data_IF_999181144595
#
_entry.id   IF_999181144595
#
_cell.length_a   1.000
_cell.length_b   1.000
_cell.length_c   1.000
_cell.angle_alpha   90.00
_cell.angle_beta   90.00
_cell.angle_gamma   90.00
#
_symmetry.space_group_name_H-M   'P 1'
#
loop_
_entity.id
_entity.type
_entity.pdbx_description
1 polymer ?
#
# COMPACT_ATOMS: atom_id res chain seq x y z
N UNK A 1 26.47 3.15 -0.54
CA UNK A 1 24.93 3.04 0.36
C UNK A 1 25.99 2.12 1.26
N UNK A 2 24.76 2.80 2.49
CA UNK A 2 24.69 1.68 3.72
C UNK A 2 23.57 1.42 3.73
N UNK A 3 23.43 -0.04 4.31
CA UNK A 3 22.22 -1.25 4.14
C UNK A 3 22.10 -0.58 5.73
N UNK A 4 20.46 0.05 6.28
CA UNK A 4 20.06 0.19 7.42
C UNK A 4 19.28 -1.13 7.87
N UNK A 5 20.20 -1.88 8.87
CA UNK A 5 19.73 -2.76 9.65
C UNK A 5 19.12 -3.11 10.92
N UNK A 6 17.96 -3.47 11.33
CA UNK A 6 18.10 -3.61 12.98
C UNK A 6 16.84 -4.63 12.81
N UNK A 7 16.81 -5.28 14.24
CA UNK A 7 16.05 -6.12 14.68
C UNK A 7 15.36 -5.84 15.49
N UNK A 8 13.79 -6.71 15.49
CA UNK A 8 12.53 -6.48 16.02
C UNK A 8 12.01 -7.87 16.47
N UNK A 9 11.49 -7.39 18.13
CA UNK A 9 10.93 -8.87 18.24
C UNK A 9 9.36 -8.88 18.34
N UNK A 10 8.69 -9.79 18.06
CA UNK A 10 7.33 -10.23 17.86
C UNK A 10 6.86 -10.20 19.31
N UNK A 11 5.32 -9.36 19.35
CA UNK A 11 4.50 -9.23 20.44
C UNK A 11 4.10 -10.44 20.41
N UNK A 12 3.38 -11.02 21.92
CA UNK A 12 2.28 -11.85 21.99
C UNK A 12 1.29 -12.06 21.13
N UNK A 13 0.95 -10.45 20.42
CA UNK A 13 0.02 -10.83 19.35
C UNK A 13 -0.02 -10.67 18.30
N UNK A 14 1.18 -11.03 17.49
CA UNK A 14 1.66 -11.12 16.30
C UNK A 14 2.38 -10.09 15.95
N UNK A 15 2.62 -9.00 16.34
CA UNK A 15 2.50 -7.81 15.94
C UNK A 15 4.42 -8.09 15.86
N UNK A 16 4.86 -6.73 14.73
CA UNK A 16 6.26 -6.68 14.82
C UNK A 16 6.13 -4.79 14.69
N UNK A 17 7.79 -4.75 14.94
CA UNK A 17 7.62 -3.03 15.16
C UNK A 17 8.45 -2.95 13.58
N UNK A 18 8.49 -1.34 13.20
CA UNK A 18 9.12 -1.28 11.90
C UNK A 18 9.94 -0.12 12.57
N UNK A 19 11.44 -0.41 12.74
CA UNK A 19 12.19 0.57 13.81
C UNK A 19 12.18 2.11 12.81
N UNK A 20 12.38 3.20 13.71
CA UNK A 20 12.45 4.21 13.29
C UNK A 20 13.06 4.58 11.93
N UNK A 21 14.36 4.19 11.92
CA UNK A 21 15.24 4.50 10.74
C UNK A 21 14.72 3.89 9.58
N UNK A 22 14.54 2.63 9.64
CA UNK A 22 13.89 2.26 8.74
C UNK A 22 12.19 3.10 8.13
N UNK A 23 11.91 2.78 9.16
CA UNK A 23 10.52 4.03 8.62
C UNK A 23 11.24 5.47 8.14
N UNK A 24 11.60 5.99 8.55
CA UNK A 24 12.24 6.92 8.11
C UNK A 24 12.81 7.00 6.46
N UNK A 25 13.53 6.16 6.51
CA UNK A 25 14.19 5.66 4.79
C UNK A 25 12.75 5.19 3.78
N UNK A 26 11.85 4.65 4.55
CA UNK A 26 11.12 4.02 3.80
C UNK A 26 9.44 4.81 3.32
N UNK A 27 9.70 6.26 3.90
CA UNK A 27 8.70 7.15 4.02
C UNK A 27 7.47 6.75 4.76
N UNK A 28 7.47 5.51 5.51
CA UNK A 28 6.08 4.53 6.37
C UNK A 28 5.44 5.93 7.46
N UNK A 29 3.95 5.62 7.30
CA UNK A 29 3.48 6.47 8.20
C UNK A 29 1.99 5.72 8.88
N UNK A 30 1.55 5.86 9.81
CA UNK A 30 0.55 5.43 10.44
C UNK A 30 -0.36 4.84 9.20
N UNK A 31 -1.32 3.88 9.36
CA UNK A 31 -1.91 3.79 8.48
C UNK A 31 -1.50 3.07 6.71
N UNK A 32 -0.42 3.06 6.92
CA UNK A 32 0.72 2.76 5.61
C UNK A 32 -0.10 1.21 4.86
N UNK A 33 -1.02 0.83 4.19
CA UNK A 33 -1.14 -0.69 3.93
C UNK A 33 0.17 -1.35 2.94
N UNK A 34 -0.15 -2.71 3.26
CA UNK A 34 1.33 -3.56 2.50
C UNK A 34 0.94 -4.80 2.31
N UNK A 35 1.23 -5.53 0.95
CA UNK A 35 0.84 -6.80 0.49
C UNK A 35 2.24 -7.06 1.30
N UNK A 36 1.26 -8.14 1.52
CA UNK A 36 2.12 -9.37 3.11
C UNK A 36 2.46 -11.05 2.25
N UNK A 37 3.67 -10.82 1.92
CA UNK A 37 3.93 -12.26 1.26
C UNK A 37 4.45 -13.19 2.05
N UNK A 38 4.25 -14.14 2.32
CA UNK A 38 5.80 -15.28 3.46
C UNK A 38 6.24 -16.33 1.98
N UNK A 39 7.27 -16.66 2.35
CA UNK A 39 7.85 -17.40 1.72
C UNK A 39 9.23 -17.89 2.32
N UNK A 40 9.36 -19.70 2.63
CA UNK A 40 10.57 -20.01 3.83
C UNK A 40 10.48 -19.34 4.90
N UNK A 41 11.64 -19.04 4.94
CA UNK A 41 11.82 -17.78 6.85
C UNK A 41 11.60 -16.52 6.75
N UNK A 42 11.40 -15.62 5.02
CA UNK A 42 10.81 -14.90 4.74
C UNK A 42 9.65 -14.01 4.47
N UNK A 43 9.17 -13.10 5.25
CA UNK A 43 8.08 -12.40 4.80
C UNK A 43 8.83 -10.83 4.26
N UNK A 44 7.90 -10.76 3.08
CA UNK A 44 8.38 -9.62 2.15
C UNK A 44 6.71 -8.59 3.06
N UNK A 45 6.90 -7.23 3.22
CA UNK A 45 6.28 -6.40 3.42
C UNK A 45 6.60 -5.29 2.14
N UNK A 46 5.59 -4.96 1.11
CA UNK A 46 5.77 -4.47 0.08
C UNK A 46 4.35 -3.07 0.41
N UNK A 47 4.84 -1.58 0.52
CA UNK A 47 4.16 -1.10 0.88
C UNK A 47 2.91 -0.86 -0.82
N UNK A 48 1.89 -0.30 -0.65
CA UNK A 48 0.97 -0.37 -1.74
C UNK A 48 0.28 1.45 -1.35
N UNK A 49 -0.05 1.85 -2.33
CA UNK A 49 -0.35 3.14 -2.54
C UNK A 49 -2.01 2.82 -3.22
N UNK A 50 -2.94 3.27 -2.76
CA UNK A 50 -4.42 3.43 -3.71
C UNK A 50 -4.30 4.39 -4.60
N UNK A 51 -4.55 3.81 -6.02
CA UNK A 51 -4.31 4.63 -7.01
C UNK A 51 -5.61 6.07 -7.24
N UNK A 52 -5.03 6.82 -7.52
CA UNK A 52 -5.54 8.10 -7.25
C UNK A 52 -7.12 8.29 -8.53
N UNK A 53 -8.27 8.86 -7.61
CA UNK A 53 -9.38 8.30 -7.90
C UNK A 53 -9.36 9.05 -9.57
N UNK A 54 -8.39 10.35 -9.32
CA UNK A 54 -8.24 10.85 -11.00
C UNK A 54 -7.89 10.01 -11.97
N UNK A 55 -6.81 8.76 -11.91
CA UNK A 55 -6.55 7.61 -12.85
C UNK A 55 -7.28 7.23 -13.31
N UNK A 56 -9.28 7.15 -12.31
CA UNK A 56 -10.20 7.02 -13.24
C UNK A 56 -11.14 7.86 -13.80
N UNK A 57 -10.39 8.94 -13.46
CA UNK A 57 -11.09 10.34 -14.63
C UNK A 57 -11.83 9.65 -16.15
N UNK A 58 -10.56 8.90 -16.80
CA UNK A 58 -11.35 8.78 -17.97
C UNK A 58 -12.38 7.24 -17.85
N UNK A 59 -12.14 6.48 -17.29
CA UNK A 59 -12.96 5.56 -16.92
C UNK A 59 -14.80 6.21 -16.83
N UNK A 60 -14.52 7.13 -15.84
CA UNK A 60 -15.61 7.73 -15.60
C UNK A 60 -16.71 8.59 -16.67
N UNK A 61 -15.36 9.65 -16.90
CA UNK A 61 -16.13 10.04 -18.44
C UNK A 61 -16.57 9.21 -19.92
N UNK A 62 -16.20 7.87 -19.75
CA UNK A 62 -16.89 7.08 -20.63
C UNK A 62 -17.87 6.91 -20.02
N UNK A 63 -18.05 6.36 -18.56
CA UNK A 63 -19.31 5.75 -18.56
C UNK A 63 -20.56 7.13 -18.43
N UNK A 64 -20.21 8.15 -18.28
CA UNK A 64 -20.95 9.28 -18.45
C UNK A 64 -21.52 9.32 -19.60
N UNK A 65 -20.56 9.14 -20.70
CA UNK A 65 -21.10 9.20 -21.96
C UNK A 65 -21.95 8.41 -22.40
N UNK A 66 -21.88 7.10 -21.88
CA UNK A 66 -22.61 6.21 -22.41
C UNK A 66 -23.68 6.27 -22.16
N UNK A 67 -23.96 6.52 -20.79
CA UNK A 67 -25.19 7.08 -19.87
C UNK A 67 -26.33 7.92 -20.49
N UNK A 68 -25.63 9.49 -20.83
CA UNK A 68 -26.01 10.37 -21.55
C UNK A 68 -26.45 9.81 -23.41
N UNK A 69 -25.51 8.82 -24.02
CA UNK A 69 -26.56 7.99 -25.21
C UNK A 69 -27.27 7.27 -25.32
N UNK A 70 -27.48 6.47 -23.99
CA UNK A 70 -28.69 5.47 -23.69
C UNK A 70 -29.91 6.16 -22.97
N UNK A 71 -29.56 7.25 -22.21
CA UNK A 71 -31.06 7.92 -21.45
C UNK A 71 -31.17 7.14 -20.89
N UNK A 72 -30.15 6.11 -19.38
CA UNK A 72 -30.01 6.07 -18.60
C UNK A 72 -29.87 6.68 -17.38
N UNK A 73 -30.80 7.31 -16.71
CA UNK A 73 -30.90 8.16 -15.84
C UNK A 73 -30.00 7.63 -14.64
#
# INVERSE_FOLDING_TARGET
>A
MVKTIATTKMSSKGQVVIPETIRAELGLKAGSQFVVVGKGDVVILKAIEAPSISEFDPLIFQAREQAAKHEIK
#
